data_IF_782943343764
#
_entry.id   IF_782943343764
#
_cell.length_a   1.000
_cell.length_b   1.000
_cell.length_c   1.000
_cell.angle_alpha   90.00
_cell.angle_beta   90.00
_cell.angle_gamma   90.00
#
_symmetry.space_group_name_H-M   'P 1'
#
loop_
_entity.id
_entity.type
_entity.pdbx_description
1 polymer ?
#
# COMPACT_ATOMS: atom_id res chain seq x y z
N UNK A 1 0.76 18.74 44.57
CA UNK A 1 0.36 17.49 43.39
C UNK A 1 0.96 17.88 41.69
N UNK A 2 0.12 18.72 41.08
CA UNK A 2 0.34 19.12 39.78
C UNK A 2 2.13 19.46 39.48
N UNK A 3 2.80 20.35 40.95
CA UNK A 3 4.12 20.43 40.54
C UNK A 3 5.05 19.45 40.91
N UNK A 4 4.59 18.52 41.26
CA UNK A 4 5.23 16.89 41.87
C UNK A 4 5.36 16.17 40.38
N UNK A 5 3.82 16.08 40.03
CA UNK A 5 3.34 15.01 38.60
C UNK A 5 4.59 15.87 37.49
N UNK A 6 4.52 17.19 37.32
CA UNK A 6 5.29 18.07 36.31
C UNK A 6 7.19 17.72 36.71
N UNK A 7 7.37 17.29 37.49
CA UNK A 7 9.08 17.27 38.11
C UNK A 7 9.25 15.99 37.03
N UNK A 8 8.48 15.36 36.85
CA UNK A 8 8.62 13.62 36.17
C UNK A 8 9.46 12.75 37.25
N UNK A 9 9.75 12.78 38.32
CA UNK A 9 10.77 12.42 39.44
C UNK A 9 9.89 10.92 39.95
N UNK A 10 10.50 10.20 39.65
CA UNK A 10 9.60 8.86 40.01
C UNK A 10 9.65 8.81 41.65
N UNK A 11 10.59 9.02 42.28
CA UNK A 11 10.49 8.91 43.70
C UNK A 11 9.66 9.89 44.48
N UNK A 12 9.29 11.00 43.84
CA UNK A 12 8.33 12.16 44.35
C UNK A 12 7.14 11.35 44.05
N UNK A 13 7.01 11.25 42.92
CA UNK A 13 5.29 10.17 42.53
C UNK A 13 5.09 9.02 43.22
N UNK A 14 6.47 8.76 43.46
CA UNK A 14 5.73 7.28 44.74
C UNK A 14 5.64 7.29 46.07
N UNK A 15 6.20 8.51 46.66
CA UNK A 15 6.04 8.98 48.03
C UNK A 15 4.76 9.93 48.42
N UNK A 16 3.81 10.35 47.30
CA UNK A 16 2.74 11.27 46.75
C UNK A 16 2.22 9.91 46.87
N UNK A 17 2.44 8.72 45.95
CA UNK A 17 1.53 7.83 46.02
C UNK A 17 1.03 6.81 47.94
N UNK A 18 2.13 6.97 48.36
CA UNK A 18 1.96 6.19 49.60
C UNK A 18 1.37 7.15 50.69
N UNK A 19 1.57 8.49 50.68
CA UNK A 19 0.37 9.20 51.31
C UNK A 19 -0.84 9.07 50.47
N UNK A 20 -1.28 8.93 49.90
CA UNK A 20 -2.47 9.60 48.96
C UNK A 20 -3.41 7.95 48.36
N UNK A 21 -2.55 7.05 48.77
CA UNK A 21 -3.56 5.65 48.96
C UNK A 21 -4.38 5.15 49.35
N UNK A 22 -4.41 5.42 50.77
CA UNK A 22 -5.10 5.24 51.71
C UNK A 22 -6.35 6.53 52.15
N UNK A 23 -6.42 7.35 51.32
CA UNK A 23 -7.91 7.91 50.82
C UNK A 23 -8.31 8.05 49.42
N UNK A 24 -9.21 7.27 49.38
CA UNK A 24 -10.18 6.64 48.18
C UNK A 24 -10.13 7.92 46.97
N UNK A 25 -11.08 9.08 47.39
CA UNK A 25 -11.33 10.08 46.57
C UNK A 25 -10.01 11.23 46.28
N UNK A 26 -8.66 10.59 47.60
CA UNK A 26 -7.15 11.88 46.79
C UNK A 26 -6.99 10.71 45.82
N UNK A 27 -6.69 9.30 45.75
CA UNK A 27 -6.65 7.97 44.77
C UNK A 27 -6.89 8.44 43.66
N UNK A 28 -8.50 8.54 43.51
CA UNK A 28 -8.94 8.97 42.24
C UNK A 28 -8.20 10.17 41.61
N UNK A 29 -8.29 11.15 42.06
CA UNK A 29 -7.92 12.29 42.29
C UNK A 29 -6.43 12.64 41.43
N UNK A 30 -5.49 11.74 41.80
CA UNK A 30 -4.07 11.77 41.25
C UNK A 30 -3.43 10.60 40.13
N UNK A 31 -4.87 10.06 40.26
CA UNK A 31 -4.64 9.32 38.79
C UNK A 31 -4.92 9.79 37.77
N UNK A 32 -6.26 10.43 37.81
CA UNK A 32 -6.61 11.27 36.79
C UNK A 32 -5.66 12.71 36.51
N UNK A 33 -5.08 13.36 37.40
CA UNK A 33 -4.03 14.21 37.37
C UNK A 33 -2.97 13.50 36.79
N UNK A 34 -2.50 12.38 36.84
CA UNK A 34 -1.50 11.50 36.00
C UNK A 34 -2.02 11.26 34.70
N UNK A 35 -2.63 10.88 34.30
CA UNK A 35 -3.55 10.96 32.96
C UNK A 35 -3.60 11.81 32.06
N UNK A 36 -4.17 13.13 32.80
CA UNK A 36 -4.04 14.72 31.86
C UNK A 36 -3.01 14.92 32.02
N UNK A 37 -1.41 14.67 32.44
CA UNK A 37 -0.24 14.98 32.29
C UNK A 37 -0.04 14.31 31.24
N UNK A 38 0.25 13.05 31.06
CA UNK A 38 0.46 12.28 30.02
C UNK A 38 -0.25 12.26 29.19
N UNK A 39 -1.20 13.03 29.14
CA UNK A 39 -2.26 13.20 27.49
C UNK A 39 -1.57 14.32 27.09
N UNK A 40 -1.41 15.63 28.02
CA UNK A 40 -1.32 16.72 27.56
C UNK A 40 0.58 16.59 26.91
N UNK A 41 1.16 16.19 27.67
CA UNK A 41 2.30 15.91 26.91
C UNK A 41 2.38 14.99 26.03
N UNK A 42 1.68 14.00 25.58
CA UNK A 42 1.24 13.37 24.38
C UNK A 42 0.72 14.29 23.22
N UNK A 43 0.10 15.00 23.42
CA UNK A 43 -0.78 16.00 22.06
C UNK A 43 0.33 17.14 22.24
N UNK A 44 1.15 17.75 23.04
CA UNK A 44 1.95 19.05 23.03
C UNK A 44 3.32 18.65 22.06
N UNK A 45 3.24 17.28 22.34
CA UNK A 45 4.78 16.35 21.72
C UNK A 45 4.35 16.26 20.28
N UNK A 46 3.04 15.56 19.85
CA UNK A 46 2.59 15.62 18.65
C UNK A 46 2.24 16.44 17.60
N UNK A 47 2.13 17.41 18.57
CA UNK A 47 1.74 19.13 18.08
C UNK A 47 2.63 19.86 17.16
N UNK A 48 3.92 19.18 17.73
CA UNK A 48 5.18 20.25 17.44
C UNK A 48 5.43 19.47 15.82
N UNK A 49 5.41 18.05 15.99
CA UNK A 49 5.60 17.43 14.63
C UNK A 49 4.18 17.63 13.30
N UNK A 50 3.53 17.82 13.87
CA UNK A 50 1.83 17.85 13.25
C UNK A 50 1.66 18.52 12.01
N UNK A 51 3.08 19.16 11.36
CA UNK A 51 3.06 19.19 10.41
C UNK A 51 4.18 18.89 9.24
N UNK A 52 5.14 18.03 10.02
CA UNK A 52 6.21 17.04 9.03
C UNK A 52 5.15 16.17 8.86
N UNK A 53 4.66 15.72 10.22
CA UNK A 53 4.04 13.79 10.04
C UNK A 53 3.05 13.36 9.65
N UNK A 54 2.49 14.21 9.45
CA UNK A 54 1.20 14.18 8.32
C UNK A 54 1.43 13.19 7.20
N UNK A 55 2.23 13.62 6.70
CA UNK A 55 2.60 12.69 5.18
C UNK A 55 3.99 11.18 5.80
N UNK A 56 4.43 11.68 6.83
CA UNK A 56 5.96 10.94 7.29
C UNK A 56 5.49 9.91 8.25
N UNK A 57 5.18 8.66 8.36
CA UNK A 57 4.86 7.82 9.21
C UNK A 57 5.81 7.42 10.17
N UNK A 58 7.09 7.02 9.30
CA UNK A 58 8.36 7.23 10.30
C UNK A 58 8.60 7.77 11.16
N UNK A 59 8.18 9.25 11.49
CA UNK A 59 8.62 10.63 11.93
C UNK A 59 7.55 10.36 13.04
N UNK A 60 5.93 9.92 12.67
CA UNK A 60 4.90 9.53 13.45
C UNK A 60 5.33 8.80 14.29
N UNK A 61 5.09 7.88 13.82
CA UNK A 61 4.99 6.40 15.31
C UNK A 61 6.50 6.41 15.94
N UNK A 62 7.48 6.23 15.78
CA UNK A 62 8.66 6.66 16.17
C UNK A 62 8.77 7.77 17.34
N UNK A 63 7.64 8.86 17.06
CA UNK A 63 7.56 9.97 18.26
C UNK A 63 6.52 9.36 19.44
N UNK A 64 5.37 8.43 18.93
CA UNK A 64 4.74 7.76 19.72
C UNK A 64 5.68 6.44 20.78
N UNK A 65 5.88 5.72 19.94
CA UNK A 65 7.04 4.58 20.51
C UNK A 65 7.57 5.59 21.78
N UNK A 66 8.78 6.24 21.51
CA UNK A 66 9.34 7.57 22.33
C UNK A 66 8.76 7.87 23.43
N UNK A 67 7.24 8.46 23.54
CA UNK A 67 6.44 8.87 24.16
C UNK A 67 6.07 7.81 25.49
N UNK A 68 5.64 5.98 24.67
CA UNK A 68 5.45 5.39 25.75
C UNK A 68 6.42 4.94 26.45
N UNK A 69 8.00 4.66 25.67
CA UNK A 69 9.20 4.60 26.47
C UNK A 69 9.50 5.27 27.92
N UNK A 70 9.12 6.37 27.60
CA UNK A 70 9.56 7.31 28.44
C UNK A 70 8.19 7.15 29.84
N UNK A 71 7.18 7.46 29.31
CA UNK A 71 6.49 7.07 30.68
C UNK A 71 6.58 5.56 31.04
N UNK A 72 6.65 4.58 29.92
CA UNK A 72 6.98 3.08 30.81
C UNK A 72 8.24 3.04 31.43
N UNK A 73 8.77 3.73 31.38
CA UNK A 73 10.06 4.43 32.94
C UNK A 73 9.82 4.50 33.66
N UNK A 74 9.12 5.68 33.68
CA UNK A 74 8.38 6.31 34.53
C UNK A 74 7.35 5.55 35.75
N UNK A 75 6.42 4.51 35.07
CA UNK A 75 5.12 4.46 35.65
C UNK A 75 5.34 2.97 35.44
N UNK A 76 5.65 2.57 34.41
CA UNK A 76 5.67 0.67 34.19
C UNK A 76 6.34 -0.01 35.38
N UNK A 77 6.73 0.29 36.20
CA UNK A 77 7.58 -0.20 37.32
C UNK A 77 6.27 -1.10 38.19
N UNK A 78 5.09 -0.17 38.28
CA UNK A 78 4.26 0.04 39.51
C UNK A 78 2.62 -0.10 39.00
N UNK A 79 2.18 -1.58 39.17
CA UNK A 79 1.10 -1.94 38.47
C UNK A 79 -0.53 -1.10 39.11
N UNK A 80 -0.36 -0.27 40.20
CA UNK A 80 -1.37 0.69 40.27
C UNK A 80 -1.27 2.21 39.11
N UNK A 81 -0.37 2.50 38.36
CA UNK A 81 -0.39 3.31 37.56
C UNK A 81 -0.67 2.92 36.60
N UNK A 82 -0.60 1.51 35.78
CA UNK A 82 -0.73 0.75 34.84
C UNK A 82 -2.03 1.31 34.51
N UNK A 83 -3.29 1.08 34.78
CA UNK A 83 -4.78 1.86 34.10
C UNK A 83 -4.87 3.33 33.79
N UNK A 84 -4.09 4.47 34.60
CA UNK A 84 -4.04 5.31 34.27
C UNK A 84 -3.21 5.79 33.11
N UNK A 85 -1.84 5.27 32.80
CA UNK A 85 -1.22 5.04 32.29
C UNK A 85 -1.93 4.43 30.13
N UNK A 86 -2.51 3.64 30.82
CA UNK A 86 -3.41 2.77 29.46
C UNK A 86 -4.21 3.77 28.86
N UNK A 87 -5.10 4.89 30.02
CA UNK A 87 -6.29 5.64 29.50
C UNK A 87 -5.28 6.60 29.50
N UNK A 88 -4.77 6.75 29.69
CA UNK A 88 -4.13 8.23 28.82
C UNK A 88 -3.44 7.87 27.73
N UNK A 89 -2.62 7.04 27.04
CA UNK A 89 -2.23 6.20 25.92
C UNK A 89 -3.46 6.15 25.14
N UNK A 90 -4.41 5.57 25.14
CA UNK A 90 -5.60 5.03 24.57
C UNK A 90 -6.12 6.60 23.93
N UNK A 91 -6.38 7.80 25.20
CA UNK A 91 -6.76 8.73 24.82
C UNK A 91 -5.92 9.67 23.89
N UNK A 92 -4.51 9.71 24.11
CA UNK A 92 -4.33 10.42 22.77
C UNK A 92 -3.16 10.24 21.61
N UNK A 93 -3.50 8.68 21.93
CA UNK A 93 -3.14 7.89 20.29
C UNK A 93 -4.72 8.15 19.05
N UNK A 94 -5.41 8.21 19.75
CA UNK A 94 -6.70 8.22 18.88
C UNK A 94 -7.23 9.73 18.93
N UNK A 95 -6.74 10.61 19.45
CA UNK A 95 -7.12 12.11 19.69
C UNK A 95 -5.74 12.90 19.76
N UNK A 96 -5.56 13.72 18.29
CA UNK A 96 -4.20 14.29 18.47
C UNK A 96 -4.07 15.18 17.39
N UNK A 97 -3.12 16.13 17.41
CA UNK A 97 -3.50 17.18 16.18
C UNK A 97 -3.39 16.93 15.42
N UNK A 98 -2.64 15.71 14.49
CA UNK A 98 -2.83 14.60 13.39
C UNK A 98 -4.27 14.48 12.43
N UNK A 99 -4.75 13.49 13.78
CA UNK A 99 -6.32 13.14 13.61
C UNK A 99 -7.36 14.70 13.72
N UNK A 100 -7.11 15.39 14.21
CA UNK A 100 -7.73 16.73 14.36
C UNK A 100 -7.45 17.35 12.35
N UNK A 101 -6.30 17.55 12.18
CA UNK A 101 -6.25 18.35 11.11
C UNK A 101 -6.74 17.51 9.68
N UNK A 102 -6.54 15.96 9.56
CA UNK A 102 -7.13 15.33 8.87
C UNK A 102 -8.70 15.12 9.54
N UNK A 103 -9.20 15.46 9.40
CA UNK A 103 -10.84 15.42 10.23
C UNK A 103 -11.53 14.15 10.64
N UNK A 104 -10.46 12.95 10.89
CA UNK A 104 -10.28 12.08 11.31
C UNK A 104 -10.07 11.40 12.12
N UNK A 105 -10.37 10.50 13.34
CA UNK A 105 -9.48 9.89 14.06
C UNK A 105 -8.86 8.14 13.61
N UNK A 106 -9.25 8.21 12.50
CA UNK A 106 -8.45 6.70 11.83
C UNK A 106 -7.26 7.10 11.13
N UNK A 107 -6.79 8.55 11.11
CA UNK A 107 -5.40 8.34 10.69
C UNK A 107 -4.09 7.83 11.52
N UNK A 108 -4.31 7.82 13.06
CA UNK A 108 -3.43 7.38 13.68
C UNK A 108 -3.38 5.78 13.18
N UNK A 109 -4.38 4.59 12.59
CA UNK A 109 -4.15 3.52 11.99
C UNK A 109 -4.07 3.60 10.42
N UNK A 110 -3.56 4.65 10.02
CA UNK A 110 -3.30 4.75 8.72
C UNK A 110 -1.75 4.78 8.81
N UNK A 111 -1.60 5.79 9.44
CA UNK A 111 -0.29 6.33 9.30
C UNK A 111 0.98 4.92 9.87
N UNK A 112 0.04 4.04 11.04
CA UNK A 112 0.43 2.75 11.38
C UNK A 112 1.03 1.43 10.42
N UNK A 113 -0.41 1.50 9.63
CA UNK A 113 -0.07 0.49 8.52
C UNK A 113 1.01 1.58 7.20
N UNK A 114 0.85 1.94 7.09
CA UNK A 114 2.25 2.95 6.39
C UNK A 114 3.45 2.22 7.02
N UNK A 115 3.63 2.78 7.88
CA UNK A 115 5.33 2.77 8.74
C UNK A 115 5.48 0.92 8.52
N UNK A 116 4.43 0.49 8.79
CA UNK A 116 4.44 -1.30 8.49
C UNK A 116 4.96 -1.93 7.53
N UNK A 117 4.14 -0.86 6.10
CA UNK A 117 4.49 -1.52 4.73
C UNK A 117 5.54 -0.73 4.59
N UNK A 118 6.61 0.47 4.76
CA UNK A 118 8.04 1.28 4.36
C UNK A 118 8.87 0.00 5.27
N UNK A 119 8.76 -0.29 7.08
CA UNK A 119 9.43 -1.16 7.08
C UNK A 119 9.80 -2.35 6.60
N UNK A 120 8.56 -3.26 5.93
CA UNK A 120 8.93 -4.34 5.33
C UNK A 120 9.03 -4.63 4.09
N UNK A 121 9.56 -3.34 3.15
CA UNK A 121 9.62 -2.95 1.85
C UNK A 121 11.17 -2.56 2.20
N UNK A 122 11.80 -2.10 2.96
CA UNK A 122 13.33 -1.73 3.43
C UNK A 122 14.14 -3.17 3.98
N UNK A 123 13.30 -3.81 4.27
CA UNK A 123 13.91 -5.30 4.65
C UNK A 123 15.17 -5.65 5.37
N UNK A 124 15.39 -4.73 6.49
CA UNK A 124 16.52 -4.30 7.47
C UNK A 124 16.28 -5.90 8.33
N UNK A 125 17.58 -6.32 9.16
CA UNK A 125 17.95 -7.38 10.00
C UNK A 125 17.23 -6.55 11.46
N UNK A 126 17.12 -5.41 11.91
CA UNK A 126 16.32 -4.28 13.19
C UNK A 126 14.67 -4.68 12.80
N UNK A 127 14.09 -5.20 11.99
CA UNK A 127 12.57 -5.54 11.38
C UNK A 127 11.89 -5.88 12.78
N UNK A 128 12.83 -6.96 13.21
CA UNK A 128 11.62 -7.46 14.38
C UNK A 128 11.80 -7.01 15.92
N UNK A 129 12.76 -6.10 16.54
CA UNK A 129 12.56 -5.23 17.16
C UNK A 129 11.83 -4.22 17.09
N UNK A 130 11.54 -3.46 15.87
CA UNK A 130 10.76 -2.26 15.40
C UNK A 130 8.93 -3.06 15.19
N UNK A 131 8.56 -4.27 14.90
CA UNK A 131 7.48 -4.62 14.60
C UNK A 131 6.90 -4.95 16.29
N UNK A 132 7.52 -5.19 17.51
CA UNK A 132 7.25 -5.29 18.66
C UNK A 132 6.75 -3.76 19.39
N UNK A 133 7.72 -3.33 19.25
CA UNK A 133 7.23 -1.65 18.97
C UNK A 133 5.96 -0.77 18.67
N UNK A 134 5.57 -1.63 17.27
CA UNK A 134 4.55 -1.36 16.62
C UNK A 134 3.19 -2.03 16.86
N UNK A 135 3.77 -3.12 17.64
CA UNK A 135 2.37 -3.94 18.05
C UNK A 135 2.11 -3.19 19.81
N UNK A 136 2.81 -2.58 20.36
CA UNK A 136 2.55 -1.33 21.29
C UNK A 136 1.38 -0.90 20.97
N UNK A 137 2.11 -0.08 19.75
CA UNK A 137 0.79 1.03 19.71
C UNK A 137 -0.19 0.91 18.95
N UNK A 138 -0.33 -0.13 18.25
CA UNK A 138 -1.69 -0.95 17.95
C UNK A 138 -2.50 -1.50 19.04
N UNK A 139 -2.42 -1.50 20.09
CA UNK A 139 -3.34 -2.08 21.36
C UNK A 139 -3.78 -1.32 21.38
N UNK A 140 -3.46 0.42 21.58
CA UNK A 140 -4.09 1.43 21.94
C UNK A 140 -4.76 1.69 20.31
N UNK A 141 -4.72 1.66 19.67
CA UNK A 141 -5.75 1.81 18.23
C UNK A 141 -7.36 1.40 18.32
N UNK A 142 -7.87 2.09 18.49
CA UNK A 142 -9.43 1.87 18.45
C UNK A 142 -9.61 1.92 16.63
N UNK A 143 -9.21 2.55 15.91
CA UNK A 143 -9.63 2.24 14.90
C UNK A 143 -8.89 0.87 13.96
N UNK A 144 -8.97 -0.42 14.29
CA UNK A 144 -7.99 -1.60 13.93
C UNK A 144 -9.19 -2.15 12.46
N UNK A 145 -10.05 -2.15 12.23
CA UNK A 145 -10.82 -2.68 11.34
C UNK A 145 -10.06 -1.18 9.96
N UNK A 146 -10.18 -0.20 10.38
CA UNK A 146 -9.16 0.85 9.20
C UNK A 146 -7.56 0.44 8.82
N UNK A 147 -6.68 -0.11 9.94
CA UNK A 147 -5.25 -0.87 10.08
C UNK A 147 -5.62 -1.56 8.81
N UNK A 148 -6.00 -2.63 9.44
CA UNK A 148 -6.15 -3.79 8.06
C UNK A 148 -7.11 -3.46 6.76
N UNK A 149 -7.78 -2.42 6.78
CA UNK A 149 -8.11 -2.18 5.08
C UNK A 149 -7.04 -2.00 4.84
N UNK A 150 -5.83 -0.67 5.37
CA UNK A 150 -4.54 -0.08 4.50
C UNK A 150 -3.68 -1.20 4.64
N UNK A 151 -3.36 -1.88 5.26
CA UNK A 151 -2.57 -3.03 5.22
C UNK A 151 -3.11 -4.22 4.08
N UNK A 152 -3.70 -4.35 4.49
CA UNK A 152 -4.43 -5.35 3.10
C UNK A 152 -4.93 -5.01 1.95
N UNK A 153 -4.31 -3.28 1.88
CA UNK A 153 -4.18 -2.70 0.45
C UNK A 153 -2.80 -2.98 0.01
N UNK A 154 -1.90 -2.48 0.92
CA UNK A 154 -0.56 -2.40 0.69
C UNK A 154 -0.04 -3.84 0.43
N UNK A 155 -0.75 -4.97 1.23
CA UNK A 155 -0.27 -6.06 0.81
C UNK A 155 -0.73 -6.72 -0.49
N UNK A 156 -1.65 -6.44 -0.89
CA UNK A 156 -1.87 -6.57 -1.69
C UNK A 156 -1.00 -6.51 -3.11
N UNK A 157 -0.51 -5.01 -3.14
CA UNK A 157 0.24 -4.54 -3.59
C UNK A 157 1.11 -4.81 -3.84
N UNK A 158 1.86 -5.50 -2.79
CA UNK A 158 3.03 -5.89 -2.60
C UNK A 158 3.20 -7.32 -3.08
N UNK A 159 2.22 -8.12 -2.65
CA UNK A 159 2.01 -9.45 -3.88
C UNK A 159 1.80 -9.66 -5.19
N UNK A 160 1.43 -8.29 -5.87
CA UNK A 160 1.47 -8.63 -7.52
C UNK A 160 2.68 -8.26 -7.49
N UNK A 161 3.29 -7.21 -7.32
CA UNK A 161 4.58 -6.45 -7.47
C UNK A 161 5.78 -7.33 -7.47
N UNK A 162 5.81 -8.13 -6.59
CA UNK A 162 7.00 -9.46 -5.88
C UNK A 162 7.10 -10.19 -6.55
N UNK A 163 5.96 -11.18 -7.67
CA UNK A 163 5.96 -12.15 -8.67
C UNK A 163 6.41 -11.94 -10.02
N UNK A 164 7.03 -11.05 -10.36
CA UNK A 164 7.17 -10.70 -12.03
C UNK A 164 8.17 -10.36 -12.20
N UNK A 165 9.83 -10.21 -11.68
CA UNK A 165 10.72 -10.19 -11.94
C UNK A 165 11.90 -11.00 -12.41
N UNK A 166 11.68 -11.97 -13.43
CA UNK A 166 12.40 -12.89 -14.40
C UNK A 166 14.00 -12.68 -14.55
N UNK A 167 14.90 -12.60 -13.54
CA UNK A 167 16.30 -11.97 -13.26
C UNK A 167 17.16 -12.86 -12.49
N UNK A 168 17.42 -13.59 -12.69
CA UNK A 168 17.79 -14.80 -12.62
C UNK A 168 19.03 -15.34 -11.24
N UNK A 169 19.68 -14.44 -10.86
CA UNK A 169 20.84 -14.08 -9.72
C UNK A 169 20.45 -13.69 -8.93
N UNK A 170 20.23 -12.43 -8.45
CA UNK A 170 19.34 -11.74 -7.30
C UNK A 170 18.65 -11.70 -6.67
N UNK A 171 17.66 -12.26 -7.85
CA UNK A 171 16.14 -13.17 -7.22
C UNK A 171 16.62 -13.96 -6.63
N UNK A 172 17.83 -14.85 -6.73
CA UNK A 172 17.67 -15.99 -5.12
C UNK A 172 18.48 -15.07 -4.07
N UNK A 173 19.01 -14.15 -4.06
CA UNK A 173 19.48 -13.84 -3.07
C UNK A 173 18.44 -12.89 -2.46
N UNK A 174 17.21 -11.94 -2.88
CA UNK A 174 15.80 -11.76 -2.72
C UNK A 174 15.14 -12.59 -2.03
N UNK A 175 14.96 -13.50 -2.81
CA UNK A 175 13.98 -14.92 -2.48
C UNK A 175 14.58 -15.64 -1.33
N UNK A 176 16.05 -15.58 -1.17
CA UNK A 176 16.66 -16.30 0.14
C UNK A 176 16.42 -15.46 1.32
N UNK A 177 16.24 -14.17 1.29
CA UNK A 177 16.63 -13.16 1.86
C UNK A 177 14.74 -13.08 1.96
N UNK A 178 13.54 -12.86 1.28
CA UNK A 178 12.70 -13.51 1.49
C UNK A 178 12.08 -14.98 1.46
N UNK A 179 12.71 -15.95 1.80
CA UNK A 179 12.13 -17.22 2.65
C UNK A 179 13.08 -17.29 3.64
N UNK A 180 14.13 -16.81 4.30
CA UNK A 180 14.14 -16.28 5.49
C UNK A 180 12.89 -15.52 5.91
N UNK A 181 12.41 -14.34 5.50
CA UNK A 181 11.30 -13.75 5.96
C UNK A 181 10.34 -14.48 5.96
N UNK A 182 10.24 -15.48 4.67
CA UNK A 182 8.58 -16.30 5.11
C UNK A 182 8.73 -17.22 5.95
N UNK A 183 10.30 -17.39 7.05
CA UNK A 183 10.36 -17.96 8.09
C UNK A 183 10.23 -17.48 9.12
N UNK A 184 10.43 -16.02 8.97
CA UNK A 184 10.39 -15.57 9.99
C UNK A 184 9.09 -14.33 10.48
N UNK A 185 8.15 -14.10 8.97
CA UNK A 185 6.99 -13.58 8.89
C UNK A 185 6.03 -14.91 8.88
N UNK A 186 6.50 -16.42 9.10
CA UNK A 186 5.35 -17.04 9.58
C UNK A 186 5.59 -16.92 11.10
N UNK A 187 6.98 -16.97 11.83
CA UNK A 187 6.84 -16.85 13.02
C UNK A 187 5.87 -15.52 14.01
N UNK A 188 6.24 -14.27 12.89
CA UNK A 188 5.77 -13.04 13.04
C UNK A 188 4.42 -12.73 12.90
N UNK A 189 4.04 -13.32 11.81
CA UNK A 189 2.58 -13.95 11.61
C UNK A 189 2.21 -14.28 12.11
N UNK A 190 2.69 -15.73 12.87
CA UNK A 190 1.88 -16.54 14.04
C UNK A 190 1.71 -15.51 15.32
N UNK A 191 2.99 -14.67 15.46
CA UNK A 191 2.74 -14.21 16.81
C UNK A 191 1.96 -13.01 16.80
N UNK A 192 1.92 -12.54 15.36
CA UNK A 192 0.29 -11.57 14.92
C UNK A 192 -0.83 -11.55 14.96
N UNK A 193 -0.96 -12.65 14.22
CA UNK A 193 -2.14 -13.68 13.93
C UNK A 193 -2.82 -14.53 15.17
N UNK A 194 -1.96 -14.90 15.62
CA UNK A 194 -2.17 -14.96 16.99
C UNK A 194 -2.71 -14.21 18.13
N UNK A 195 -2.09 -13.00 17.85
CA UNK A 195 -2.82 -11.69 18.78
C UNK A 195 -3.68 -10.57 18.41
N UNK A 196 -3.59 -11.03 16.72
CA UNK A 196 -5.06 -10.84 15.82
C UNK A 196 -5.92 -11.47 16.46
N UNK A 197 -5.81 -12.67 16.31
CA UNK A 197 -7.06 -13.98 16.61
C UNK A 197 -7.35 -13.74 17.90
N UNK A 198 -6.65 -13.42 19.09
CA UNK A 198 -7.20 -13.25 20.51
C UNK A 198 -7.59 -11.89 20.87
N UNK A 199 -7.26 -10.45 19.51
CA UNK A 199 -7.72 -9.52 19.35
C UNK A 199 -8.54 -8.89 18.53
N UNK A 200 -8.90 -8.93 17.67
CA UNK A 200 -9.24 -9.01 16.46
C UNK A 200 -10.57 -10.03 15.84
N UNK A 201 -10.13 -11.23 16.15
CA UNK A 201 -10.76 -12.39 15.97
C UNK A 201 -10.29 -13.47 14.62
N UNK A 202 -10.76 -14.52 14.72
CA UNK A 202 -9.89 -15.68 13.76
C UNK A 202 -10.22 -15.58 12.39
N UNK A 203 -11.43 -14.43 11.79
CA UNK A 203 -11.91 -13.73 10.81
C UNK A 203 -10.26 -13.22 9.83
N UNK A 204 -10.07 -12.29 10.69
CA UNK A 204 -9.29 -11.04 10.31
C UNK A 204 -7.78 -12.02 9.44
N UNK A 205 -7.64 -12.69 10.32
CA UNK A 205 -6.02 -13.14 9.69
C UNK A 205 -6.60 -14.23 8.15
N UNK A 206 -7.08 -14.80 8.35
CA UNK A 206 -7.92 -16.32 7.36
C UNK A 206 -7.68 -15.38 5.88
N UNK A 207 -8.22 -14.05 5.72
CA UNK A 207 -8.27 -13.22 4.68
C UNK A 207 -6.72 -13.66 4.17
N UNK A 208 -5.67 -12.87 4.98
CA UNK A 208 -4.26 -13.04 4.53
C UNK A 208 -3.72 -14.33 3.87
N UNK A 209 -4.18 -15.36 4.88
CA UNK A 209 -3.91 -16.72 4.15
C UNK A 209 -4.37 -16.76 3.11
N UNK A 210 -5.39 -16.67 2.68
CA UNK A 210 -6.32 -16.93 1.67
C UNK A 210 -5.62 -15.93 0.34
N UNK A 211 -5.01 -14.71 0.28
CA UNK A 211 -4.30 -13.67 -0.39
C UNK A 211 -3.21 -14.78 -1.35
N UNK A 212 -2.54 -15.03 0.52
CA UNK A 212 -0.91 -15.96 -0.07
C UNK A 212 -1.60 -17.84 -1.11
N UNK A 213 -2.24 -17.82 -0.60
CA UNK A 213 -2.84 -19.27 -1.16
C UNK A 213 -3.41 -18.98 -2.51
N UNK A 214 -3.87 -17.73 -3.07
CA UNK A 214 -4.94 -17.27 -4.03
C UNK A 214 -3.20 -17.15 -4.95
N UNK A 215 -2.39 -16.42 -4.43
CA UNK A 215 -0.71 -16.23 -5.54
C UNK A 215 -0.30 -17.69 -5.39
N UNK A 216 -0.27 -18.49 -4.58
CA UNK A 216 0.39 -19.80 -5.12
C UNK A 216 -0.67 -20.50 -6.27
N UNK A 217 -1.60 -20.71 -5.87
CA UNK A 217 -2.16 -21.54 -7.09
C UNK A 217 -2.43 -20.90 -8.39
N UNK A 218 -2.78 -19.42 -8.40
CA UNK A 218 -2.30 -18.44 -9.99
C UNK A 218 -0.72 -18.74 -10.33
N UNK A 219 0.24 -19.17 -9.40
CA UNK A 219 1.47 -19.22 -9.99
C UNK A 219 1.59 -20.96 -10.57
N UNK A 220 0.90 -21.62 -10.08
CA UNK A 220 0.58 -22.96 -10.76
C UNK A 220 -0.80 -23.10 -12.09
N UNK A 221 -1.10 -22.26 -12.46
CA UNK A 221 -1.83 -22.22 -13.06
C UNK A 221 -1.24 -21.58 -14.56
N UNK A 222 -0.17 -20.24 -13.93
CA UNK A 222 0.39 -19.94 -14.91
C UNK A 222 1.45 -21.28 -15.84
N UNK A 223 1.90 -21.62 -14.95
CA UNK A 223 2.85 -22.61 -15.09
C UNK A 223 2.24 -23.85 -16.13
N UNK A 224 1.14 -24.37 -15.70
CA UNK A 224 -0.25 -25.18 -16.66
C UNK A 224 -0.42 -24.92 -17.81
N UNK A 225 -0.21 -23.23 -17.51
CA UNK A 225 -1.11 -22.48 -18.89
C UNK A 225 0.51 -22.09 -19.87
N UNK A 226 1.12 -21.95 -19.58
CA UNK A 226 2.38 -22.35 -20.64
C UNK A 226 2.51 -23.27 -20.88
N UNK A 227 2.73 -23.90 -20.33
CA UNK A 227 3.10 -25.94 -20.73
C UNK A 227 1.74 -25.96 -21.87
N UNK A 228 0.56 -25.32 -21.67
CA UNK A 228 -0.41 -25.65 -22.84
C UNK A 228 -0.08 -25.05 -23.81
N UNK A 229 0.58 -24.10 -23.81
CA UNK A 229 1.23 -23.26 -25.22
C UNK A 229 2.07 -23.34 -25.63
N UNK A 230 2.95 -24.33 -25.27
CA UNK A 230 4.03 -25.12 -25.58
C UNK A 230 3.56 -25.90 -26.52
N UNK A 231 2.41 -26.99 -26.51
CA UNK A 231 2.08 -27.94 -27.14
C UNK A 231 0.69 -27.72 -28.39
N UNK A 232 0.05 -26.48 -28.39
CA UNK A 232 -0.96 -26.03 -28.45
C UNK A 232 -0.97 -25.09 -29.61
N UNK A 233 0.27 -24.10 -29.74
CA UNK A 233 0.27 -22.63 -29.74
C UNK A 233 1.82 -22.10 -29.78
N UNK A 234 2.77 -23.53 -30.59
CA UNK A 234 4.43 -23.51 -30.41
C UNK A 234 4.88 -22.15 -30.84
N UNK A 235 4.08 -21.12 -31.66
CA UNK A 235 4.28 -20.16 -32.42
C UNK A 235 4.09 -18.52 -31.57
N UNK A 236 3.69 -19.23 -30.61
CA UNK A 236 3.19 -17.94 -29.39
C UNK A 236 4.71 -17.26 -28.87
N UNK A 237 5.33 -16.15 -29.87
CA UNK A 237 6.36 -16.07 -29.00
C UNK A 237 6.34 -15.09 -27.80
N UNK A 238 5.30 -14.36 -27.13
CA UNK A 238 5.13 -13.38 -26.13
C UNK A 238 5.20 -14.15 -25.28
N UNK A 239 6.17 -14.04 -23.77
CA UNK A 239 5.69 -14.35 -22.46
C UNK A 239 5.14 -14.38 -21.84
N UNK A 240 3.88 -14.66 -21.30
CA UNK A 240 2.91 -14.51 -20.75
C UNK A 240 2.83 -15.28 -19.22
N UNK A 241 2.33 -13.99 -18.03
CA UNK A 241 2.17 -14.52 -17.17
C UNK A 241 1.06 -13.91 -16.22
N UNK A 242 0.21 -14.71 -15.33
CA UNK A 242 -0.96 -14.34 -15.09
C UNK A 242 -1.68 -14.25 -13.08
N UNK A 243 -2.66 -13.66 -13.29
CA UNK A 243 -2.29 -13.85 -11.49
C UNK A 243 -4.41 -13.79 -11.49
N UNK A 244 -4.34 -15.01 -10.76
CA UNK A 244 -5.61 -14.82 -10.99
C UNK A 244 -6.98 -15.40 -9.45
N UNK A 245 -7.07 -13.51 -8.72
CA UNK A 245 -7.23 -13.52 -7.74
C UNK A 245 -8.85 -13.45 -7.66
N UNK A 246 -8.87 -14.03 -6.18
CA UNK A 246 -10.82 -14.02 -5.91
C UNK A 246 -11.39 -12.54 -5.39
N UNK A 247 -12.32 -11.85 -5.95
CA UNK A 247 -12.59 -10.49 -6.38
C UNK A 247 -12.78 -10.07 -4.80
N UNK A 248 -13.78 -11.29 -3.55
CA UNK A 248 -14.14 -10.92 -2.97
C UNK A 248 -13.00 -10.61 -1.79
N UNK A 249 -11.68 -11.37 -1.75
CA UNK A 249 -11.15 -10.82 -1.32
C UNK A 249 -9.78 -9.80 -1.38
N UNK A 250 -9.92 -9.80 -2.47
CA UNK A 250 -8.93 -8.66 -2.98
C UNK A 250 -9.68 -7.22 -2.90
N UNK A 251 -8.30 -6.66 -2.13
CA UNK A 251 -9.17 -4.70 -2.00
C UNK A 251 -8.65 -4.31 -3.43
N UNK A 252 -8.90 -4.86 -4.76
CA UNK A 252 -8.70 -4.28 -6.12
C UNK A 252 -10.08 -3.96 -6.40
N UNK A 253 -10.11 -2.29 -7.16
CA UNK A 253 -11.06 -1.57 -7.71
C UNK A 253 -11.37 -1.77 -9.05
N UNK A 254 -12.12 -2.17 -10.10
CA UNK A 254 -11.96 -2.19 -11.39
C UNK A 254 -12.28 -1.09 -12.00
N UNK A 255 -11.59 -0.59 -13.04
CA UNK A 255 -11.65 0.65 -13.70
C UNK A 255 -12.47 0.38 -14.85
N UNK A 256 -13.21 1.24 -15.39
CA UNK A 256 -13.36 0.98 -16.90
C UNK A 256 -12.77 0.44 -17.72
N UNK A 257 -13.28 -0.31 -18.90
CA UNK A 257 -12.13 -1.07 -19.77
C UNK A 257 -11.81 0.01 -20.94
N UNK A 258 -10.30 -0.56 -21.10
CA UNK A 258 -9.60 -0.13 -22.36
C UNK A 258 -9.98 -0.70 -23.54
N UNK A 259 -10.04 0.04 -24.81
CA UNK A 259 -9.77 -0.65 -25.67
C UNK A 259 -8.17 -1.84 -26.04
N UNK A 260 -7.74 -2.96 -26.19
CA UNK A 260 -7.10 -3.41 -26.17
C UNK A 260 -6.52 -3.67 -27.42
N UNK A 261 -5.68 -3.55 -28.04
CA UNK A 261 -5.09 -3.94 -29.83
C UNK A 261 -4.95 -5.04 -29.25
N UNK A 262 -5.45 -5.73 -31.14
CA UNK A 262 -5.43 -7.43 -31.28
C UNK A 262 -4.42 -8.08 -31.01
N UNK A 263 -3.44 -7.90 -31.06
CA UNK A 263 -2.52 -8.38 -30.53
C UNK A 263 -2.19 -9.01 -28.62
N UNK A 264 -2.59 -7.89 -28.41
CA UNK A 264 -2.79 -8.05 -26.76
C UNK A 264 -4.13 -8.82 -26.33
N UNK A 265 -5.06 -8.41 -27.06
CA UNK A 265 -6.22 -9.10 -26.86
C UNK A 265 -6.49 -10.77 -27.07
N UNK A 266 -6.09 -10.87 -28.12
CA UNK A 266 -5.93 -12.31 -28.68
C UNK A 266 -4.95 -13.27 -27.28
N UNK A 267 -3.70 -12.76 -26.50
CA UNK A 267 -3.26 -13.59 -25.70
C UNK A 267 -4.35 -13.89 -24.42
N UNK A 268 -4.95 -12.77 -23.90
CA UNK A 268 -6.42 -12.59 -22.99
C UNK A 268 -7.61 -13.33 -23.05
N UNK A 269 -7.65 -13.16 -24.47
CA UNK A 269 -9.05 -14.58 -25.14
C UNK A 269 -8.36 -15.72 -25.20
N UNK A 270 -7.07 -15.98 -25.64
CA UNK A 270 -6.79 -17.27 -25.36
C UNK A 270 -6.71 -17.90 -24.20
N UNK A 271 -6.23 -16.91 -23.28
CA UNK A 271 -6.28 -17.65 -21.53
C UNK A 271 -7.59 -17.58 -21.24
N UNK A 272 -8.62 -16.85 -21.49
CA UNK A 272 -10.08 -16.55 -20.97
C UNK A 272 -10.43 -18.12 -21.64
N UNK A 273 -10.69 -18.53 -22.89
CA UNK A 273 -10.82 -20.28 -23.14
C UNK A 273 -10.23 -20.47 -22.53
N UNK A 274 -8.90 -21.14 -21.71
CA UNK A 274 -8.14 -21.80 -21.32
C UNK A 274 -8.71 -22.21 -19.68
N UNK A 275 -8.73 -21.15 -19.32
CA UNK A 275 -9.64 -20.93 -17.71
C UNK A 275 -10.92 -21.18 -17.97
N UNK A 276 -12.02 -20.55 -18.81
CA UNK A 276 -13.27 -20.73 -18.95
C UNK A 276 -13.74 -22.73 -18.51
N UNK A 277 -12.85 -23.10 -19.71
CA UNK A 277 -12.70 -24.45 -20.01
C UNK A 277 -12.14 -25.42 -19.13
N UNK A 278 -11.79 -24.76 -17.54
CA UNK A 278 -11.22 -25.75 -16.70
C UNK A 278 -11.90 -25.31 -15.01
N UNK A 279 -12.95 -24.09 -15.34
CA UNK A 279 -13.36 -23.63 -14.15
C UNK A 279 -14.85 -23.17 -14.58
N UNK A 280 -15.87 -24.12 -14.89
CA UNK A 280 -16.85 -23.88 -15.11
C UNK A 280 -17.95 -22.46 -14.21
N UNK A 281 -18.89 -22.25 -14.16
CA UNK A 281 -19.44 -20.70 -13.87
C UNK A 281 -18.62 -19.67 -13.37
N UNK A 282 -17.35 -19.58 -13.26
CA UNK A 282 -16.77 -18.77 -13.39
C UNK A 282 -16.22 -17.51 -14.61
N UNK A 283 -16.71 -16.27 -14.26
CA UNK A 283 -15.91 -15.01 -14.89
C UNK A 283 -14.77 -14.48 -14.91
N UNK A 284 -14.02 -13.97 -15.53
CA UNK A 284 -12.72 -13.24 -15.45
C UNK A 284 -13.06 -11.64 -15.89
N UNK A 285 -12.22 -10.87 -14.80
CA UNK A 285 -12.83 -9.80 -15.13
C UNK A 285 -10.84 -8.74 -14.92
N UNK A 286 -10.55 -8.53 -16.15
CA UNK A 286 -9.13 -7.88 -16.41
C UNK A 286 -9.02 -6.41 -15.29
N UNK A 287 -7.67 -6.87 -14.89
CA UNK A 287 -7.28 -5.56 -14.04
C UNK A 287 -5.90 -4.70 -14.88
N UNK A 288 -6.37 -3.83 -15.53
CA UNK A 288 -5.26 -3.29 -16.36
C UNK A 288 -4.29 -2.59 -15.71
N UNK A 289 -4.59 -1.94 -14.92
CA UNK A 289 -4.37 -0.76 -13.88
C UNK A 289 -3.08 -1.69 -13.13
N UNK A 290 -2.93 -2.55 -12.86
CA UNK A 290 -2.17 -3.86 -11.96
C UNK A 290 -1.58 -4.71 -13.10
N UNK A 291 -1.60 -4.50 -14.50
CA UNK A 291 -1.18 -5.14 -15.39
C UNK A 291 0.24 -4.45 -15.61
N UNK A 292 1.29 -5.26 -15.95
CA UNK A 292 2.48 -4.26 -16.74
C UNK A 292 3.33 -5.28 -17.71
N UNK A 293 3.81 -5.00 -18.68
CA UNK A 293 4.54 -5.56 -19.78
C UNK A 293 5.94 -5.29 -20.19
N UNK A 294 6.45 -6.03 -21.25
CA UNK A 294 7.92 -5.68 -21.55
C UNK A 294 7.74 -4.96 -23.16
N UNK A 295 7.92 -4.02 -23.97
CA UNK A 295 8.07 -3.51 -24.87
C UNK A 295 9.88 -3.92 -25.89
N UNK A 296 10.53 -4.30 -27.28
CA UNK A 296 11.18 -3.90 -27.80
C UNK A 296 11.31 -3.05 -28.93
N UNK A 297 11.99 -2.22 -28.91
CA UNK A 297 12.24 -0.86 -29.67
C UNK A 297 12.96 -1.63 -31.00
N UNK A 298 12.41 -1.18 -32.27
CA UNK A 298 12.85 -1.61 -33.46
C UNK A 298 13.24 -0.79 -34.39
N UNK A 299 12.67 0.70 -33.77
CA UNK A 299 12.43 2.21 -34.63
C UNK A 299 14.01 2.73 -34.14
N UNK A 300 14.77 2.31 -32.83
CA UNK A 300 15.93 2.77 -32.82
C UNK A 300 17.40 1.94 -33.41
N UNK A 301 18.66 2.92 -33.51
CA UNK A 301 19.49 2.02 -33.77
C UNK A 301 20.06 0.79 -32.95
N UNK A 302 19.52 1.11 -31.60
CA UNK A 302 19.94 -0.17 -30.46
C UNK A 302 18.62 -0.41 -30.10
N UNK A 303 18.90 -1.91 -29.88
CA UNK A 303 17.50 -2.15 -29.27
C UNK A 303 17.11 -2.35 -27.77
N UNK A 304 16.24 -1.22 -27.24
CA UNK A 304 15.54 -0.77 -25.73
C UNK A 304 14.83 -1.90 -25.30
N UNK A 305 14.81 -2.60 -24.39
CA UNK A 305 13.56 -2.84 -23.88
C UNK A 305 12.71 -1.81 -22.88
N UNK A 306 11.52 -1.75 -22.84
CA UNK A 306 10.69 -1.43 -22.09
C UNK A 306 10.06 -1.47 -21.47
N UNK A 307 10.25 -1.40 -19.97
CA UNK A 307 9.23 -1.92 -18.81
C UNK A 307 7.91 -1.08 -18.88
N UNK A 308 6.66 -1.29 -19.41
CA UNK A 308 6.00 -0.30 -19.22
C UNK A 308 4.44 -1.01 -18.50
N UNK A 309 3.18 -0.21 -17.73
CA UNK A 309 1.99 -0.25 -17.69
C UNK A 309 1.05 -0.64 -18.68
N UNK A 310 0.00 -1.00 -18.73
CA UNK A 310 -0.28 -1.53 -19.64
C UNK A 310 -1.17 -0.65 -20.57
N UNK A 311 -1.32 0.54 -20.21
CA UNK A 311 -1.33 1.72 -20.07
C UNK A 311 -0.53 2.53 -21.28
N UNK A 312 0.32 2.23 -20.70
CA UNK A 312 1.44 3.09 -21.71
C UNK A 312 2.13 1.82 -23.21
N UNK A 313 1.79 0.62 -22.81
CA UNK A 313 1.95 -0.67 -23.86
C UNK A 313 0.76 0.08 -25.01
N UNK A 314 -0.32 -0.04 -24.46
CA UNK A 314 -1.43 0.61 -25.36
C UNK A 314 -1.02 1.50 -26.21
N UNK A 315 -0.61 2.66 -25.86
CA UNK A 315 -0.56 3.88 -26.37
C UNK A 315 1.10 3.82 -27.57
N UNK A 316 1.55 3.08 -27.12
CA UNK A 316 2.98 2.75 -28.13
C UNK A 316 3.12 1.96 -28.79
N UNK A 317 2.15 0.65 -28.45
CA UNK A 317 1.94 -0.32 -29.85
C UNK A 317 0.43 0.60 -30.79
N UNK A 318 0.16 1.56 -30.36
CA UNK A 318 -0.55 2.54 -31.82
C UNK A 318 0.51 3.72 -32.43
N UNK A 319 1.61 3.54 -32.17
CA UNK A 319 3.35 4.29 -33.44
C UNK A 319 3.50 3.01 -33.98
N UNK A 320 2.96 1.89 -33.91
CA UNK A 320 3.44 0.54 -35.22
C UNK A 320 3.09 1.30 -36.29
N UNK A 321 1.38 1.65 -36.79
CA UNK A 321 0.62 1.95 -38.05
C UNK A 321 0.88 3.79 -37.89
N UNK A 322 0.94 4.24 -37.01
CA UNK A 322 1.55 5.79 -36.90
C UNK A 322 2.26 6.64 -36.47
N UNK A 323 2.90 7.70 -36.80
CA UNK A 323 3.97 8.02 -37.08
C UNK A 323 3.88 9.25 -36.30
N UNK A 324 2.85 10.47 -36.53
CA UNK A 324 1.88 11.04 -35.28
C UNK A 324 0.53 11.03 -34.96
N UNK A 325 0.12 11.05 -33.99
CA UNK A 325 -0.69 11.40 -33.85
C UNK A 325 -1.52 12.41 -32.24
N UNK A 326 -2.61 13.19 -32.45
CA UNK A 326 -3.38 14.26 -31.68
C UNK A 326 -3.74 13.40 -30.64
N UNK A 327 -3.84 14.17 -29.65
CA UNK A 327 -3.29 13.21 -27.87
C UNK A 327 -5.27 12.98 -27.91
N UNK A 328 -6.26 13.77 -28.83
CA UNK A 328 -7.53 13.29 -29.17
C UNK A 328 -7.69 11.95 -29.74
N UNK A 329 -7.08 11.57 -30.23
CA UNK A 329 -7.20 10.54 -31.41
C UNK A 329 -6.14 9.49 -30.93
N UNK A 330 -5.42 9.54 -29.85
CA UNK A 330 -5.23 8.19 -28.87
C UNK A 330 -6.15 7.85 -27.94
N UNK A 331 -6.95 9.18 -27.19
CA UNK A 331 -8.09 9.03 -26.96
C UNK A 331 -9.03 8.03 -26.90
N UNK A 332 -9.00 8.07 -28.69
CA UNK A 332 -10.47 7.66 -29.09
C UNK A 332 -10.35 6.56 -29.64
N UNK A 333 -8.72 6.27 -29.93
CA UNK A 333 -8.64 4.40 -30.44
C UNK A 333 -8.21 3.77 -28.89
N UNK A 334 -8.12 4.53 -27.96
CA UNK A 334 -8.03 3.59 -26.91
C UNK A 334 -8.84 3.51 -25.59
N UNK A 335 -9.89 4.57 -25.46
CA UNK A 335 -10.93 5.00 -24.25
C UNK A 335 -10.20 5.22 -23.21
N UNK A 336 -9.13 5.79 -23.09
CA UNK A 336 -8.33 5.91 -22.05
C UNK A 336 -9.09 7.16 -21.31
N UNK A 337 -9.26 7.16 -19.87
CA UNK A 337 -9.68 8.27 -19.51
C UNK A 337 -8.73 9.64 -19.40
N UNK A 338 -9.14 10.67 -19.85
CA UNK A 338 -8.84 11.98 -19.84
C UNK A 338 -7.19 12.35 -19.04
N UNK A 339 -7.61 11.92 -17.60
CA UNK A 339 -6.50 12.17 -16.59
C UNK A 339 -6.04 11.30 -16.52
N UNK A 340 -6.34 9.86 -16.81
CA UNK A 340 -5.07 9.28 -16.80
C UNK A 340 -3.86 9.69 -18.26
N UNK A 341 -4.55 9.31 -19.22
CA UNK A 341 -4.31 9.70 -20.31
C UNK A 341 -2.96 10.64 -20.61
N UNK A 342 -3.50 12.13 -19.94
CA UNK A 342 -2.05 13.03 -19.72
C UNK A 342 -1.00 12.27 -18.98
N UNK A 343 -1.28 11.52 -17.75
CA UNK A 343 -0.25 10.99 -17.17
C UNK A 343 0.30 10.34 -17.50
N UNK A 344 0.45 9.24 -18.68
CA UNK A 344 0.37 8.55 -19.31
C UNK A 344 1.50 9.15 -20.43
N UNK A 345 0.47 9.91 -21.06
CA UNK A 345 1.75 10.49 -22.40
C UNK A 345 2.72 11.84 -21.39
N UNK A 346 2.36 11.64 -20.81
CA UNK A 346 3.84 12.69 -19.29
C UNK A 346 4.80 11.94 -19.23
N UNK A 347 4.74 10.83 -18.61
CA UNK A 347 5.55 9.86 -18.65
C UNK A 347 6.63 9.29 -19.83
N UNK A 348 5.73 9.77 -21.03
CA UNK A 348 6.30 8.98 -22.15
C UNK A 348 7.49 9.84 -23.23
N UNK A 349 7.07 11.66 -22.68
CA UNK A 349 7.50 12.57 -23.24
C UNK A 349 8.33 12.67 -22.66
N UNK A 350 8.33 12.80 -20.74
CA UNK A 350 9.54 12.78 -20.23
C UNK A 350 10.46 11.70 -20.51
N UNK A 351 10.71 10.81 -20.67
CA UNK A 351 11.45 9.47 -20.96
C UNK A 351 11.83 10.16 -22.38
N UNK A 352 11.34 11.11 -23.41
CA UNK A 352 12.07 11.63 -24.94
C UNK A 352 11.49 10.15 -25.82
N UNK A 353 11.04 9.18 -25.38
CA UNK A 353 10.40 8.34 -26.37
C UNK A 353 9.43 8.70 -27.51
N UNK A 354 8.64 9.88 -26.67
CA UNK A 354 7.54 10.25 -27.58
C UNK A 354 8.37 12.22 -27.91
N UNK A 355 7.65 12.68 -28.96
CA UNK A 355 7.87 14.16 -29.00
C UNK A 355 6.68 15.00 -29.05
N UNK A 356 6.62 16.12 -27.93
CA UNK A 356 5.06 16.78 -28.91
C UNK A 356 6.09 18.11 -29.29
N UNK A 357 5.75 18.89 -30.65
CA UNK A 357 6.03 19.86 -30.93
C UNK A 357 6.10 20.99 -30.57
N UNK A 358 4.69 21.07 -29.00
CA UNK A 358 4.12 22.22 -28.57
C UNK A 358 4.84 22.63 -27.78
N UNK A 359 5.80 21.10 -26.57
CA UNK A 359 6.22 21.40 -25.66
C UNK A 359 7.33 20.78 -25.62
N UNK A 360 8.35 22.01 -24.57
CA UNK A 360 9.85 21.94 -24.81
C UNK A 360 10.23 21.06 -23.31
N UNK A 361 11.29 21.41 -23.11
CA UNK A 361 11.95 20.73 -21.85
C UNK A 361 10.97 21.10 -20.30
N UNK A 362 10.90 20.45 -19.42
CA UNK A 362 10.48 21.14 -18.38
C UNK A 362 9.30 21.85 -18.20
N UNK A 363 8.24 20.24 -18.60
CA UNK A 363 6.81 20.81 -18.77
C UNK A 363 5.98 20.08 -17.46
N UNK A 364 4.73 20.40 -17.11
CA UNK A 364 4.28 19.22 -16.65
C UNK A 364 3.34 18.76 -17.23
N UNK A 365 2.00 17.72 -16.54
CA UNK A 365 1.21 16.75 -16.86
C UNK A 365 -0.02 18.15 -17.35
N UNK A 366 -0.08 19.20 -16.49
CA UNK A 366 -1.31 20.43 -17.46
C UNK A 366 -0.61 21.04 -18.46
N UNK A 367 0.03 21.13 -18.97
CA UNK A 367 0.85 21.62 -20.23
C UNK A 367 0.35 20.67 -21.56
N UNK A 368 -0.38 19.29 -21.14
CA UNK A 368 -0.76 18.45 -22.45
C UNK A 368 -1.96 18.70 -22.94
N UNK A 369 -2.41 19.50 -24.13
CA UNK A 369 -3.58 19.42 -24.46
C UNK A 369 -4.03 18.07 -25.41
N UNK A 370 -5.38 18.27 -25.28
CA UNK A 370 -5.78 17.27 -26.47
C UNK A 370 -5.89 17.58 -27.67
N UNK A 371 -5.42 18.78 -27.95
CA UNK A 371 -5.29 19.26 -29.17
C UNK A 371 -3.63 19.14 -29.98
N UNK A 372 -2.65 19.02 -28.97
CA UNK A 372 -1.53 18.14 -28.91
C UNK A 372 -1.12 17.48 -29.99
N UNK A 373 0.23 17.19 -30.84
CA UNK A 373 0.53 16.24 -31.72
C UNK A 373 1.35 15.38 -31.20
N UNK A 374 1.27 14.22 -30.85
CA UNK A 374 2.51 13.45 -30.42
C UNK A 374 2.73 12.61 -31.76
N UNK A 375 4.20 12.34 -31.46
CA UNK A 375 5.36 12.07 -32.61
C UNK A 375 6.22 10.97 -31.84
N UNK A 376 6.55 9.87 -32.42
CA UNK A 376 7.48 9.12 -32.36
C UNK A 376 8.64 9.58 -32.66
N UNK A 377 9.99 9.42 -31.43
CA UNK A 377 11.25 10.06 -31.34
C UNK A 377 12.05 9.43 -32.33
N UNK A 378 13.29 9.80 -33.81
CA UNK A 378 13.64 9.08 -34.19
C UNK A 378 15.04 8.55 -34.00
N UNK A 379 15.15 9.53 -33.08
CA UNK A 379 16.83 9.28 -32.63
C UNK A 379 17.02 9.10 -31.28
N UNK A 380 15.94 8.08 -30.42
CA UNK A 380 16.14 8.25 -28.87
C UNK A 380 17.57 7.39 -28.57
N UNK A 381 18.29 7.80 -27.66
CA UNK A 381 19.39 7.36 -26.89
C UNK A 381 19.35 7.17 -25.67
N UNK A 382 19.44 5.73 -24.73
CA UNK A 382 19.91 6.35 -23.37
C UNK A 382 21.02 5.10 -23.18
N UNK A 383 21.57 5.42 -22.23
CA UNK A 383 22.55 4.66 -21.61
C UNK A 383 22.11 3.35 -20.72
N UNK A 384 21.36 3.34 -20.64
CA UNK A 384 20.45 1.67 -20.32
C UNK A 384 19.82 1.16 -21.22
N UNK A 385 20.26 0.07 -22.02
CA UNK A 385 19.29 -0.97 -22.43
C UNK A 385 18.02 -1.57 -21.79
N UNK A 386 17.61 -1.58 -20.45
CA UNK A 386 16.52 -1.90 -19.74
C UNK A 386 16.39 -0.73 -19.49
N UNK A 387 14.74 -0.43 -19.83
CA UNK A 387 14.45 0.74 -19.06
C UNK A 387 13.16 0.86 -18.38
N UNK A 388 12.84 0.95 -17.33
CA UNK A 388 11.59 0.93 -16.53
C UNK A 388 10.73 2.38 -16.95
N UNK A 389 9.90 2.74 -16.99
CA UNK A 389 8.96 3.51 -17.45
C UNK A 389 7.52 3.20 -16.91
N UNK A 390 7.36 2.28 -15.81
CA UNK A 390 6.52 2.01 -15.68
C UNK A 390 6.18 2.73 -13.90
N UNK A 391 5.87 3.83 -14.29
CA UNK A 391 5.78 4.97 -12.94
C UNK A 391 4.26 4.20 -12.42
N UNK A 392 3.85 4.69 -10.79
CA UNK A 392 2.54 4.29 -10.53
C UNK A 392 1.67 5.90 -10.89
N UNK A 393 1.00 5.96 -11.54
CA UNK A 393 0.08 7.01 -11.63
C UNK A 393 -0.79 7.16 -10.61
N UNK A 394 -0.30 8.88 -10.50
CA UNK A 394 -1.55 8.84 -9.08
C UNK A 394 -2.76 9.38 -9.14
N UNK A 395 -3.12 9.81 -10.22
CA UNK A 395 -4.92 9.33 -10.21
C UNK A 395 -5.35 8.12 -10.05
N UNK A 396 -4.80 6.81 -10.29
CA UNK A 396 -5.22 5.52 -9.81
C UNK A 396 -4.52 5.28 -8.39
N UNK A 397 -3.52 5.71 -8.02
CA UNK A 397 -3.11 5.71 -6.51
C UNK A 397 -4.37 6.92 -5.49
N UNK A 398 -4.51 7.75 -5.96
CA UNK A 398 -5.80 9.01 -5.28
C UNK A 398 -6.90 8.30 -5.60
N UNK A 399 -7.58 7.48 -6.77
CA UNK A 399 -9.14 6.92 -6.55
C UNK A 399 -8.45 5.86 -6.00
N UNK A 400 -7.64 4.98 -5.79
CA UNK A 400 -7.54 3.42 -4.88
C UNK A 400 -8.04 3.68 -3.37
N UNK A 401 -7.14 5.17 -2.87
CA UNK A 401 -7.33 5.36 -1.59
C UNK A 401 -9.01 6.16 -1.47
N UNK A 402 -9.33 6.71 -2.07
CA UNK A 402 -10.83 6.94 -2.00
C UNK A 402 -11.78 5.78 -2.16
N UNK A 403 -11.74 4.74 -2.84
CA UNK A 403 -12.40 3.62 -3.04
C UNK A 403 -11.60 2.90 -1.28
N UNK A 404 -11.04 3.03 -0.84
CA UNK A 404 -10.60 1.94 0.03
C UNK A 404 -11.48 2.87 1.12
N UNK A 405 -11.32 4.27 1.38
CA UNK A 405 -12.41 5.22 2.18
C UNK A 405 -13.95 4.82 2.56
N UNK A 406 -14.16 5.04 1.68
CA UNK A 406 -15.73 4.64 0.85
C UNK A 406 -16.05 3.13 1.65
N UNK A 407 -15.05 1.94 1.25
CA UNK A 407 -15.30 0.84 1.73
C UNK A 407 -15.50 0.65 3.41
N UNK A 408 -14.18 1.63 3.91
CA UNK A 408 -14.38 1.97 5.36
C UNK A 408 -15.85 2.65 5.30
N UNK A 409 -16.32 3.18 5.12
CA UNK A 409 -17.49 4.04 5.61
C UNK A 409 -18.56 3.01 5.63
N UNK A 410 -18.36 2.27 4.61
CA UNK A 410 -19.69 1.07 4.18
C UNK A 410 -19.80 0.30 5.28
N UNK A 411 -18.65 -0.42 5.27
CA UNK A 411 -18.89 -1.25 6.35
C UNK A 411 -18.83 -0.91 7.40
N UNK A 412 -18.47 0.05 8.15
CA UNK A 412 -18.79 0.82 9.63
C UNK A 412 -20.70 0.78 9.72
N UNK A 413 -21.21 1.31 8.66
CA UNK A 413 -22.85 1.68 8.26
C UNK A 413 -23.34 0.37 8.19
N UNK A 414 -23.09 -1.19 7.63
CA UNK A 414 -23.57 -1.87 7.69
C UNK A 414 -23.51 -2.73 9.16
N UNK A 415 -22.25 -2.38 10.07
CA UNK A 415 -22.24 -2.97 11.48
C UNK A 415 -22.98 -2.30 12.52
N UNK A 416 -23.31 -1.33 12.06
CA UNK A 416 -24.59 -0.17 12.39
C UNK A 416 -25.64 -0.12 12.35
N UNK A 417 -26.27 -1.10 11.57
CA UNK A 417 -27.41 -1.46 10.79
C UNK A 417 -27.80 -2.89 11.77
N UNK A 418 -27.06 -3.80 11.56
CA UNK A 418 -27.07 -5.22 12.44
C UNK A 418 -26.96 -4.78 13.91
N UNK A 419 -26.09 -4.28 13.90
CA UNK A 419 -26.55 -4.21 15.96
C UNK A 419 -28.10 -3.13 16.24
N UNK A 420 -28.93 -2.35 15.61
CA UNK A 420 -30.03 -2.44 15.33
C UNK A 420 -31.17 -3.09 15.79
N UNK A 421 -30.81 -4.49 14.81
CA UNK A 421 -32.06 -5.18 14.83
C UNK A 421 -31.97 -6.58 15.75
#
# INVERSE_FOLDING_TARGET
MRTIISTEKVEDIKHLWELVNRIPKAKTKLLDMITDHIYQFGINTIQRISETAIDDPETYVKELINIYKKFLEIFGTESYFEAAFDKACHKFINNNAITQKADTTTKSAELLARYCDELLQKGDETIKEKFNEILIIFNYIEDKDVYEKFYRKMLSKRLVDQLRTDGDDDEKLMISKLKVYNLSIMILTLHFTLFLQQTCGFEYTSRFERMMHDVDVSKNLTNEYQSYCKTNNPKSIVNFSVMVLNSNLWPFSSLPNVILLVELKAILDSFTDFYTHRHNGRKLMWLHQHSKGEIQTYFTKKKYTLQVSTYQMIVLLLFNGNIKLTVEGIRDKTQIRPELLVQVLYSLLESKILLCQEITENFQDHDIQMNHTIELTKNFTSKKIRINLNVPLRSIEQQDLECLNISIDKDRYLVIQVDKN
#
